data_IF_873825119417
#
_entry.id   IF_873825119417
#
_cell.length_a   1.000
_cell.length_b   1.000
_cell.length_c   1.000
_cell.angle_alpha   90.00
_cell.angle_beta   90.00
_cell.angle_gamma   90.00
#
_symmetry.space_group_name_H-M   'P 1'
#
loop_
_entity.id
_entity.type
_entity.pdbx_description
1 polymer ?
#
# COMPACT_ATOMS: atom_id res chain seq x y z
N UNK A 1 30.18 -46.89 12.83
CA UNK A 1 29.31 -45.11 13.02
C UNK A 1 29.34 -45.14 11.52
N UNK A 2 27.76 -45.73 10.51
CA UNK A 2 27.94 -45.29 9.49
C UNK A 2 27.41 -43.64 9.02
N UNK A 3 27.75 -43.21 7.91
CA UNK A 3 27.53 -42.19 7.16
C UNK A 3 25.53 -42.06 7.25
N UNK A 4 24.90 -41.52 7.98
CA UNK A 4 23.91 -40.41 7.59
C UNK A 4 23.79 -39.95 5.70
N UNK A 5 23.22 -40.70 4.99
CA UNK A 5 23.24 -39.60 3.86
C UNK A 5 22.66 -38.70 3.89
N UNK A 6 22.82 -37.65 3.89
CA UNK A 6 21.93 -36.41 3.63
C UNK A 6 21.75 -36.29 2.31
N UNK A 7 20.16 -37.33 1.92
CA UNK A 7 19.33 -36.93 1.25
C UNK A 7 18.29 -35.52 1.50
N UNK A 8 19.26 -34.68 0.22
CA UNK A 8 18.72 -33.32 -0.64
C UNK A 8 17.20 -33.10 0.19
N UNK A 9 16.40 -32.54 1.33
CA UNK A 9 15.13 -32.34 1.30
C UNK A 9 14.60 -31.72 -0.17
N UNK A 10 13.42 -32.45 -0.16
CA UNK A 10 12.76 -32.01 -1.71
C UNK A 10 12.49 -30.22 -1.64
N UNK A 11 12.27 -29.66 -0.06
CA UNK A 11 11.37 -28.86 0.40
C UNK A 11 12.21 -27.59 -0.36
N UNK A 12 13.28 -27.85 -0.87
CA UNK A 12 14.21 -26.56 -1.40
C UNK A 12 13.80 -26.45 -3.12
N UNK A 13 13.79 -27.36 -3.72
CA UNK A 13 13.59 -27.70 -5.18
C UNK A 13 12.80 -26.70 -5.73
N UNK A 14 12.96 -25.56 -6.51
CA UNK A 14 11.59 -25.23 -7.82
C UNK A 14 11.29 -26.03 -8.74
N UNK A 15 10.11 -26.48 -8.73
CA UNK A 15 9.31 -27.73 -9.40
C UNK A 15 9.67 -26.91 -10.73
N UNK A 16 9.44 -27.75 -11.51
CA UNK A 16 8.81 -27.10 -13.23
C UNK A 16 6.96 -27.23 -12.83
N UNK A 17 6.90 -26.45 -14.14
CA UNK A 17 5.19 -26.12 -13.79
C UNK A 17 4.30 -27.31 -13.83
N UNK A 18 4.57 -28.29 -14.73
CA UNK A 18 3.99 -29.57 -14.68
C UNK A 18 3.76 -30.24 -13.57
N UNK A 19 5.03 -30.47 -13.00
CA UNK A 19 5.40 -30.82 -11.35
C UNK A 19 4.91 -30.17 -10.32
N UNK A 20 4.22 -29.14 -10.28
CA UNK A 20 3.14 -29.00 -9.07
C UNK A 20 1.82 -29.44 -9.39
N UNK A 21 1.37 -30.15 -10.00
CA UNK A 21 0.06 -30.36 -10.18
C UNK A 21 0.26 -31.65 -10.05
N UNK A 22 1.59 -32.86 -9.66
CA UNK A 22 1.69 -33.82 -9.02
C UNK A 22 1.87 -33.78 -7.71
N UNK A 23 2.16 -32.60 -6.71
CA UNK A 23 1.85 -32.04 -5.34
C UNK A 23 0.50 -33.00 -4.92
N UNK A 24 0.38 -33.45 -3.87
CA UNK A 24 -0.82 -33.77 -3.15
C UNK A 24 -1.03 -32.47 -2.35
N UNK A 25 -2.59 -32.43 -1.65
CA UNK A 25 -3.09 -31.14 -1.32
C UNK A 25 -1.94 -30.45 0.08
N UNK A 26 -1.66 -31.09 0.97
CA UNK A 26 -0.71 -31.29 1.83
C UNK A 26 0.40 -30.56 1.01
N UNK A 27 1.06 -31.43 0.59
CA UNK A 27 2.28 -30.80 0.21
C UNK A 27 2.98 -29.48 -0.76
N UNK A 28 1.06 -29.55 -1.88
CA UNK A 28 0.71 -28.18 -2.56
C UNK A 28 0.84 -26.77 -1.40
N UNK A 29 0.11 -27.24 -0.24
CA UNK A 29 -0.51 -26.14 0.81
C UNK A 29 0.93 -25.65 1.46
N UNK A 30 2.46 -26.98 1.84
CA UNK A 30 3.47 -26.03 2.41
C UNK A 30 4.91 -25.50 1.00
N UNK A 31 4.48 -26.14 -0.05
CA UNK A 31 5.11 -26.07 -0.97
C UNK A 31 4.81 -23.98 -1.21
N UNK A 32 3.86 -24.05 -1.00
CA UNK A 32 3.35 -22.09 -1.03
C UNK A 32 4.28 -21.13 -0.72
N UNK A 33 4.20 -21.82 0.93
CA UNK A 33 5.32 -21.35 2.17
C UNK A 33 6.12 -20.01 1.56
N UNK A 34 6.69 -20.54 0.01
CA UNK A 34 8.32 -19.79 -0.13
C UNK A 34 7.31 -18.69 -1.29
N UNK A 35 8.09 -17.69 -1.60
CA UNK A 35 7.45 -16.80 -2.64
C UNK A 35 7.56 -17.04 -4.14
N UNK A 36 9.05 -17.68 -4.34
CA UNK A 36 9.32 -18.36 -5.54
C UNK A 36 8.11 -19.54 -5.81
N UNK A 37 8.17 -20.16 -4.94
CA UNK A 37 7.10 -21.82 -4.80
C UNK A 37 5.82 -21.01 -5.45
N UNK A 38 5.04 -20.02 -4.71
CA UNK A 38 3.87 -19.46 -5.23
C UNK A 38 3.67 -18.84 -5.84
N UNK A 39 5.12 -17.93 -6.65
CA UNK A 39 5.23 -17.48 -7.93
C UNK A 39 5.10 -18.80 -9.25
N UNK A 40 5.60 -19.63 -9.13
CA UNK A 40 5.64 -20.87 -9.69
C UNK A 40 4.75 -21.94 -9.81
N UNK A 41 3.98 -21.83 -8.53
CA UNK A 41 2.38 -22.30 -8.22
C UNK A 41 1.48 -21.21 -9.34
N UNK A 42 1.49 -20.02 -9.23
CA UNK A 42 0.74 -19.30 -10.00
C UNK A 42 0.29 -19.05 -11.17
N UNK A 43 1.66 -19.29 -11.91
CA UNK A 43 2.51 -19.72 -13.75
C UNK A 43 1.86 -20.77 -13.83
N UNK A 44 1.87 -21.77 -13.11
CA UNK A 44 1.27 -23.44 -13.54
C UNK A 44 -0.29 -23.25 -13.50
N UNK A 45 -0.99 -22.53 -12.71
CA UNK A 45 -2.59 -22.23 -12.46
C UNK A 45 -2.97 -21.24 -13.34
N UNK A 46 -1.86 -20.14 -13.70
CA UNK A 46 -2.48 -19.69 -15.15
C UNK A 46 -2.39 -20.26 -16.64
N UNK A 47 -1.29 -21.64 -16.40
CA UNK A 47 -1.50 -22.39 -17.70
C UNK A 47 -1.84 -23.26 -17.89
N UNK A 48 -2.68 -23.30 -16.51
CA UNK A 48 -4.08 -24.42 -16.84
C UNK A 48 -3.21 -25.92 -16.36
N UNK A 49 -2.26 -25.96 -15.61
CA UNK A 49 -1.78 -27.61 -14.89
C UNK A 49 -2.16 -27.76 -13.76
N UNK A 50 -2.79 -27.01 -12.52
CA UNK A 50 -2.98 -26.67 -11.79
C UNK A 50 -4.72 -28.11 -11.63
N UNK A 51 -4.62 -28.98 -10.36
CA UNK A 51 -5.87 -29.56 -10.14
C UNK A 51 -6.96 -29.10 -9.92
N UNK A 52 -8.06 -29.00 -9.69
CA UNK A 52 -9.38 -27.84 -9.11
C UNK A 52 -9.35 -27.75 -7.41
N UNK A 53 -8.68 -28.41 -7.51
CA UNK A 53 -8.62 -28.49 -5.40
C UNK A 53 -7.38 -27.71 -5.48
N UNK A 54 -6.27 -27.41 -6.05
CA UNK A 54 -5.05 -26.72 -6.01
C UNK A 54 -5.60 -25.13 -6.44
N UNK A 55 -6.54 -25.43 -7.83
CA UNK A 55 -6.60 -23.66 -8.33
C UNK A 55 -7.34 -23.46 -7.11
N UNK A 56 -8.61 -24.41 -6.22
CA UNK A 56 -9.44 -23.51 -5.26
C UNK A 56 -8.55 -22.92 -4.21
N UNK A 57 -7.76 -23.76 -3.71
CA UNK A 57 -6.53 -23.17 -2.52
C UNK A 57 -5.82 -21.64 -2.85
N UNK A 58 -5.43 -22.02 -4.33
CA UNK A 58 -4.84 -20.16 -4.50
C UNK A 58 -5.65 -19.44 -4.36
N UNK A 59 -7.28 -19.37 -5.27
CA UNK A 59 -8.27 -18.24 -5.33
C UNK A 59 -8.97 -18.41 -4.12
N UNK A 60 -8.82 -18.82 -2.74
CA UNK A 60 -9.37 -18.88 -1.70
C UNK A 60 -9.17 -17.58 -1.09
N UNK A 61 -10.22 -16.87 -0.66
CA UNK A 61 -10.00 -15.17 -0.35
C UNK A 61 -9.24 -15.25 0.96
N UNK A 62 -8.56 -15.94 1.58
CA UNK A 62 -7.17 -15.35 2.30
C UNK A 62 -6.09 -15.32 1.93
N UNK A 63 -5.89 -16.49 0.26
CA UNK A 63 -5.00 -15.85 -0.29
C UNK A 63 -4.34 -15.09 -1.58
N UNK A 64 -6.18 -15.06 -1.93
CA UNK A 64 -6.00 -13.92 -3.25
C UNK A 64 -5.46 -12.78 -3.26
N UNK A 65 -4.76 -12.57 -2.06
CA UNK A 65 -3.43 -11.23 -2.14
C UNK A 65 -2.44 -12.07 -2.36
N UNK A 66 -1.88 -12.80 -1.97
CA UNK A 66 -0.53 -13.44 -1.95
C UNK A 66 -0.73 -14.15 -3.79
N UNK A 67 -1.72 -14.84 -3.87
CA UNK A 67 -1.59 -14.73 -5.53
C UNK A 67 -1.42 -13.70 -6.42
N UNK A 68 -2.33 -12.40 -6.28
CA UNK A 68 -2.11 -11.28 -6.96
C UNK A 68 -0.77 -10.92 -6.71
N UNK A 69 0.31 -11.33 -5.57
CA UNK A 69 1.26 -10.40 -5.71
C UNK A 69 2.44 -11.31 -6.45
N UNK A 70 2.07 -12.88 -6.20
CA UNK A 70 2.85 -13.20 -7.52
C UNK A 70 2.75 -13.52 -8.56
N UNK A 71 1.42 -12.85 -9.30
CA UNK A 71 0.84 -12.62 -10.71
C UNK A 71 1.85 -11.77 -11.04
N UNK A 72 1.07 -10.29 -10.19
CA UNK A 72 2.43 -9.01 -10.21
C UNK A 72 4.02 -9.52 -10.69
N UNK A 73 4.47 -10.49 -9.79
CA UNK A 73 5.99 -10.60 -10.10
C UNK A 73 6.18 -11.39 -11.57
N UNK A 74 5.36 -12.80 -11.29
CA UNK A 74 5.27 -13.13 -12.66
C UNK A 74 5.29 -12.91 -13.95
N UNK A 75 4.43 -11.65 -14.14
CA UNK A 75 4.13 -10.67 -15.50
C UNK A 75 5.44 -10.22 -15.59
N UNK A 76 6.02 -9.27 -14.58
CA UNK A 76 7.16 -8.53 -14.84
C UNK A 76 8.72 -9.53 -15.19
N UNK A 77 8.36 -10.78 -14.48
CA UNK A 77 10.26 -11.27 -14.98
C UNK A 77 9.84 -11.99 -15.68
N UNK A 78 8.94 -12.68 -16.17
CA UNK A 78 8.64 -13.18 -17.93
C UNK A 78 8.65 -12.11 -18.72
N UNK A 79 8.55 -10.82 -18.54
CA UNK A 79 8.33 -9.46 -19.50
C UNK A 79 9.75 -9.72 -19.91
N UNK A 80 10.76 -9.32 -18.48
CA UNK A 80 12.42 -9.12 -18.80
C UNK A 80 12.68 -10.45 -18.92
N UNK A 81 12.57 -11.51 -18.41
CA UNK A 81 13.12 -12.62 -19.58
C UNK A 81 12.79 -12.89 -21.25
N UNK A 82 11.94 -12.51 -21.34
CA UNK A 82 11.06 -12.71 -23.38
C UNK A 82 11.73 -11.47 -23.74
N UNK A 83 12.30 -10.09 -23.11
CA UNK A 83 13.37 -9.42 -23.53
C UNK A 83 14.55 -9.47 -23.58
N UNK A 84 15.43 -10.27 -22.51
CA UNK A 84 16.07 -10.79 -22.76
C UNK A 84 16.66 -11.86 -23.56
N UNK A 85 15.37 -12.73 -23.78
CA UNK A 85 15.41 -14.05 -24.88
C UNK A 85 15.10 -13.67 -26.03
N UNK A 86 14.58 -12.62 -26.28
CA UNK A 86 14.86 -12.10 -27.84
C UNK A 86 15.80 -10.94 -28.16
N UNK A 87 16.46 -10.32 -27.17
CA UNK A 87 18.04 -9.96 -27.37
C UNK A 87 19.02 -10.81 -27.51
N UNK A 88 19.08 -12.06 -26.88
CA UNK A 88 19.84 -13.31 -27.18
C UNK A 88 19.68 -14.03 -28.90
N UNK A 89 17.80 -13.79 -29.43
CA UNK A 89 17.59 -14.82 -30.60
C UNK A 89 17.22 -16.06 -29.85
N UNK A 90 16.88 -16.18 -28.73
CA UNK A 90 16.43 -17.62 -27.65
C UNK A 90 15.07 -18.08 -28.68
N UNK A 91 15.75 -19.96 -28.86
CA UNK A 91 14.30 -19.95 -29.50
C UNK A 91 13.17 -20.53 -28.36
N UNK A 92 13.21 -20.37 -27.25
CA UNK A 92 12.01 -20.21 -26.53
C UNK A 92 11.43 -19.29 -26.46
N UNK A 93 11.71 -17.72 -26.99
CA UNK A 93 10.47 -16.71 -26.89
C UNK A 93 9.58 -16.91 -27.28
N UNK A 94 8.61 -17.90 -28.27
CA UNK A 94 7.24 -17.98 -28.61
C UNK A 94 6.79 -18.80 -27.07
N UNK A 95 7.03 -19.13 -26.66
CA UNK A 95 6.89 -20.50 -25.84
C UNK A 95 6.85 -19.07 -24.16
N UNK A 96 7.80 -18.44 -23.87
CA UNK A 96 7.83 -17.62 -22.60
C UNK A 96 6.65 -16.36 -23.06
N UNK A 97 6.37 -15.98 -24.28
CA UNK A 97 5.19 -15.13 -24.98
C UNK A 97 4.17 -15.47 -24.56
N UNK A 98 3.74 -17.02 -24.93
CA UNK A 98 2.39 -17.57 -24.32
C UNK A 98 2.19 -17.36 -23.17
N UNK A 99 3.11 -17.90 -21.66
CA UNK A 99 3.14 -18.09 -20.43
C UNK A 99 2.96 -16.90 -20.48
N UNK A 100 3.70 -15.51 -20.76
CA UNK A 100 3.35 -14.07 -20.14
C UNK A 100 1.71 -13.61 -20.51
N UNK A 101 1.56 -13.98 -22.05
CA UNK A 101 0.05 -13.79 -21.90
C UNK A 101 -0.94 -14.49 -20.71
N UNK A 102 -0.95 -15.74 -20.96
CA UNK A 102 -1.75 -16.39 -19.68
C UNK A 102 -1.50 -15.89 -18.53
N UNK A 103 0.01 -15.41 -17.84
CA UNK A 103 -0.31 -14.74 -16.03
C UNK A 103 -0.95 -13.38 -16.40
N UNK A 104 -0.69 -12.23 -17.80
CA UNK A 104 -1.72 -11.29 -17.95
C UNK A 104 -3.13 -11.74 -17.50
N UNK A 105 -3.92 -12.61 -18.56
CA UNK A 105 -5.11 -12.64 -18.68
C UNK A 105 -5.71 -13.35 -16.60
N UNK A 106 -4.81 -14.34 -16.22
CA UNK A 106 -5.07 -14.81 -14.84
C UNK A 106 -4.92 -13.32 -13.66
N UNK A 107 -3.76 -12.87 -14.07
CA UNK A 107 -3.80 -11.08 -13.19
C UNK A 107 -4.97 -10.19 -13.30
N UNK A 108 -5.68 -10.29 -14.64
CA UNK A 108 -6.57 -9.35 -14.91
C UNK A 108 -7.88 -10.13 -14.12
N UNK A 109 -8.16 -11.39 -13.93
CA UNK A 109 -8.64 -12.24 -13.43
C UNK A 109 -9.00 -11.33 -11.90
N UNK A 110 -7.89 -12.19 -11.11
CA UNK A 110 -7.72 -12.04 -9.80
C UNK A 110 -7.41 -10.64 -9.16
N UNK A 111 -7.10 -9.84 -9.93
CA UNK A 111 -7.64 -8.05 -9.76
C UNK A 111 -9.57 -8.10 -9.81
N UNK A 112 -9.91 -8.85 -10.43
CA UNK A 112 -11.80 -8.49 -10.54
C UNK A 112 -11.78 -8.89 -9.25
N UNK A 113 -11.41 -10.03 -8.52
CA UNK A 113 -11.98 -10.82 -7.47
C UNK A 113 -11.40 -10.24 -6.51
N UNK A 114 -10.46 -9.59 -6.15
CA UNK A 114 -9.72 -8.71 -5.20
C UNK A 114 -10.59 -7.66 -5.30
N UNK A 115 -11.12 -6.97 -6.22
CA UNK A 115 -11.94 -6.17 -6.02
C UNK A 115 -13.56 -6.39 -5.41
N UNK A 116 -14.16 -7.41 -6.11
CA UNK A 116 -15.00 -8.09 -5.06
C UNK A 116 -15.26 -8.28 -3.78
N UNK A 117 -14.11 -9.43 -3.22
CA UNK A 117 -13.89 -9.48 -2.07
C UNK A 117 -13.90 -8.06 -1.29
N UNK A 118 -13.30 -7.02 -1.54
CA UNK A 118 -13.06 -5.85 -0.83
C UNK A 118 -14.52 -4.98 -1.16
N UNK A 119 -15.34 -5.31 -2.38
CA UNK A 119 -16.55 -4.49 -1.90
C UNK A 119 -17.47 -5.43 -1.01
N UNK A 120 -17.59 -6.52 -0.68
CA UNK A 120 -18.04 -7.17 0.04
C UNK A 120 -17.83 -7.05 1.41
N UNK A 121 -16.25 -7.06 1.66
CA UNK A 121 -16.14 -6.68 3.22
C UNK A 121 -16.56 -5.37 3.49
N UNK A 122 -16.70 -4.10 2.68
CA UNK A 122 -16.86 -2.76 2.77
C UNK A 122 -18.09 -2.82 3.07
N UNK A 123 -18.83 -3.80 2.40
CA UNK A 123 -20.47 -3.53 2.73
C UNK A 123 -20.94 -4.06 3.55
N UNK A 124 -20.37 -5.26 4.50
CA UNK A 124 -20.73 -6.02 5.84
C UNK A 124 -20.32 -5.12 6.52
N UNK A 125 -18.91 -4.50 6.52
CA UNK A 125 -18.65 -3.59 7.86
C UNK A 125 -19.73 -2.46 7.34
N UNK A 126 -20.29 -1.38 6.55
CA UNK A 126 -21.19 -0.73 6.84
C UNK A 126 -22.41 -0.92 6.85
N UNK A 127 -22.86 -2.05 6.57
CA UNK A 127 -24.03 -2.44 7.43
C UNK A 127 -24.17 -2.74 8.91
N UNK A 128 -23.18 -2.98 9.46
CA UNK A 128 -22.35 -2.90 10.94
C UNK A 128 -22.63 -1.83 11.48
N UNK A 129 -22.13 -0.91 10.88
CA UNK A 129 -22.02 0.68 11.61
C UNK A 129 -23.19 1.43 11.20
N UNK A 130 -24.22 0.73 10.31
CA UNK A 130 -25.37 1.84 9.55
C UNK A 130 -24.79 3.10 9.17
N UNK A 131 -23.80 3.18 8.56
CA UNK A 131 -22.89 4.61 7.96
C UNK A 131 -23.37 4.49 6.13
N UNK A 132 -24.14 3.51 5.86
CA UNK A 132 -24.21 3.23 4.81
C UNK A 132 -24.29 3.96 3.41
N UNK A 133 -24.35 5.86 3.90
CA UNK A 133 -23.80 7.21 2.83
C UNK A 133 -23.17 8.31 3.64
N UNK A 134 -22.34 8.30 2.56
CA UNK A 134 -21.31 9.24 2.94
C UNK A 134 -22.54 10.48 2.80
N UNK A 135 -22.63 11.33 3.77
CA UNK A 135 -23.46 12.68 3.68
C UNK A 135 -22.97 13.79 3.23
N UNK A 136 -22.98 14.64 1.81
CA UNK A 136 -22.92 15.89 2.14
C UNK A 136 -22.17 16.81 3.70
N UNK A 137 -23.07 16.65 4.51
CA UNK A 137 -22.87 17.49 5.39
C UNK A 137 -21.80 16.65 6.13
N UNK A 138 -21.63 15.76 6.51
CA UNK A 138 -20.00 14.95 6.85
C UNK A 138 -18.89 15.30 6.15
N UNK A 139 -18.93 15.37 4.51
CA UNK A 139 -17.76 15.58 3.67
C UNK A 139 -17.31 17.13 4.07
N UNK A 140 -18.52 18.20 3.81
CA UNK A 140 -18.46 19.46 4.31
C UNK A 140 -17.44 19.83 5.40
N UNK A 141 -18.14 19.31 6.34
CA UNK A 141 -17.55 19.17 7.92
C UNK A 141 -15.88 19.25 7.61
N UNK A 142 -15.56 17.72 7.44
CA UNK A 142 -14.33 17.09 6.94
C UNK A 142 -13.42 17.87 6.29
N UNK A 143 -14.03 18.67 5.25
CA UNK A 143 -13.08 19.49 3.98
C UNK A 143 -13.04 21.23 5.21
N UNK A 144 -13.84 21.47 5.49
CA UNK A 144 -13.78 22.19 6.20
C UNK A 144 -12.50 22.32 7.35
N UNK A 145 -12.55 21.02 7.84
CA UNK A 145 -11.43 20.99 8.99
C UNK A 145 -10.12 20.68 7.86
N UNK A 146 -9.84 20.48 6.51
CA UNK A 146 -8.63 20.90 5.99
C UNK A 146 -8.44 22.42 5.48
N UNK A 147 -9.42 23.26 5.41
CA UNK A 147 -8.76 23.82 5.19
C UNK A 147 -8.56 24.96 6.46
N UNK A 148 -8.89 24.51 7.49
CA UNK A 148 -8.67 25.55 8.48
C UNK A 148 -7.91 24.40 9.71
N UNK A 149 -6.96 23.75 8.99
CA UNK A 149 -5.80 22.20 10.29
C UNK A 149 -5.88 23.17 11.71
N UNK A 150 -5.08 23.95 11.70
CA UNK A 150 -4.57 24.68 12.70
C UNK A 150 -6.05 24.97 13.69
N UNK A 151 -7.10 25.69 13.27
CA UNK A 151 -8.39 25.97 14.50
C UNK A 151 -9.26 24.79 14.20
N UNK A 152 -8.95 23.67 13.41
CA UNK A 152 -9.33 22.94 14.06
C UNK A 152 -8.57 21.92 15.06
N UNK A 153 -7.37 21.88 14.88
CA UNK A 153 -6.50 21.09 16.04
C UNK A 153 -6.36 21.93 17.11
N UNK A 154 -6.94 22.95 17.35
CA UNK A 154 -7.31 23.84 18.79
C UNK A 154 -8.46 23.55 19.32
N UNK A 155 -9.54 23.02 18.27
CA UNK A 155 -10.72 23.23 18.81
C UNK A 155 -10.70 21.28 19.35
N UNK A 156 -10.45 20.86 18.50
CA UNK A 156 -10.49 18.77 19.15
C UNK A 156 -9.76 18.93 20.16
N UNK A 157 -8.29 19.60 20.43
CA UNK A 157 -7.94 19.69 21.47
C UNK A 157 -8.48 20.04 23.02
N UNK A 158 -9.47 21.11 22.69
CA UNK A 158 -10.23 21.74 23.51
C UNK A 158 -11.29 20.77 24.17
N UNK A 159 -11.99 20.00 23.11
CA UNK A 159 -13.33 18.74 23.07
C UNK A 159 -12.47 17.77 23.76
N UNK A 160 -11.34 17.44 23.50
CA UNK A 160 -10.73 15.96 24.19
C UNK A 160 -10.84 16.42 25.37
N UNK A 161 -10.04 17.46 26.12
CA UNK A 161 -9.99 18.23 27.59
C UNK A 161 -11.36 17.48 28.26
N UNK A 162 -12.26 18.28 27.40
CA UNK A 162 -13.44 18.43 28.03
C UNK A 162 -13.98 17.06 28.37
N UNK A 163 -13.93 16.39 27.40
CA UNK A 163 -14.20 14.26 27.96
C UNK A 163 -13.36 13.91 28.10
N UNK A 164 -12.48 14.95 29.60
CA UNK A 164 -11.35 14.03 30.03
C UNK A 164 -10.21 12.77 29.10
N UNK A 165 -10.01 13.55 27.98
CA UNK A 165 -9.46 12.63 27.04
C UNK A 165 -8.05 13.64 26.86
N UNK A 166 -6.70 12.88 26.83
CA UNK A 166 -5.05 13.35 26.29
C UNK A 166 -5.53 13.56 25.13
N UNK A 167 -5.07 15.09 24.81
CA UNK A 167 -4.72 15.84 23.43
C UNK A 167 -4.31 15.14 22.88
N UNK A 168 -4.44 15.06 21.31
CA UNK A 168 -4.43 14.32 20.25
C UNK A 168 -4.62 14.87 18.88
N UNK A 169 -3.79 15.15 18.46
CA UNK A 169 -4.23 15.52 16.89
C UNK A 169 -4.70 14.87 16.05
N UNK A 170 -5.64 14.83 14.97
CA UNK A 170 -5.82 14.08 14.06
C UNK A 170 -4.96 13.55 13.05
N UNK A 171 -5.06 11.79 13.00
CA UNK A 171 -4.09 11.36 12.01
C UNK A 171 -4.01 11.79 10.55
N UNK A 172 -3.04 12.28 10.33
CA UNK A 172 -3.44 13.43 8.50
C UNK A 172 -2.87 12.23 7.83
N UNK A 173 -2.49 11.23 7.29
CA UNK A 173 -2.83 10.03 6.36
C UNK A 173 -2.60 8.65 7.48
N UNK A 174 -2.47 7.48 6.78
CA UNK A 174 -2.61 6.30 7.12
C UNK A 174 -1.30 5.90 7.80
N UNK A 175 -0.13 6.75 7.85
CA UNK A 175 1.11 5.78 8.27
C UNK A 175 1.03 7.02 9.80
N UNK A 176 0.37 8.32 9.85
CA UNK A 176 0.17 8.38 11.36
C UNK A 176 -1.15 7.28 12.17
N UNK A 177 -1.85 6.85 11.22
CA UNK A 177 -3.23 6.39 11.95
C UNK A 177 -2.17 5.26 12.50
N UNK A 178 -1.43 4.69 11.95
CA UNK A 178 -0.45 2.87 11.91
C UNK A 178 0.65 3.29 13.05
N UNK A 179 1.34 4.16 13.16
CA UNK A 179 2.53 4.91 14.39
C UNK A 179 1.85 5.21 15.38
N UNK A 180 0.88 5.76 15.46
CA UNK A 180 -0.48 5.83 17.10
C UNK A 180 -0.69 4.84 17.45
N UNK A 181 -1.14 3.91 16.44
CA UNK A 181 -2.12 2.23 16.59
C UNK A 181 -1.23 1.31 17.16
N UNK A 182 0.34 1.58 16.85
CA UNK A 182 1.72 1.06 17.38
C UNK A 182 1.51 1.69 18.72
N UNK A 183 1.84 2.85 18.62
CA UNK A 183 2.19 3.41 20.35
C UNK A 183 1.16 3.55 21.00
N UNK A 184 -0.33 3.03 20.86
CA UNK A 184 -1.64 2.99 21.57
C UNK A 184 -1.63 1.23 21.87
N UNK A 185 -0.33 0.44 21.49
CA UNK A 185 -0.45 -1.19 21.46
C UNK A 185 -1.57 -1.69 20.77
N UNK A 186 -2.07 -1.38 20.38
CA UNK A 186 -2.88 -1.65 18.95
C UNK A 186 -2.76 -2.65 17.78
N UNK A 187 -1.38 -2.13 17.60
CA UNK A 187 -0.53 -3.14 17.02
C UNK A 187 0.39 -3.50 17.62
N UNK A 188 1.02 -5.35 17.63
CA UNK A 188 1.18 -5.31 19.04
C UNK A 188 3.29 -6.04 18.25
N UNK A 189 3.86 -5.66 17.09
CA UNK A 189 4.96 -6.54 16.72
C UNK A 189 6.00 -6.17 17.12
N UNK A 190 6.55 -7.03 17.90
CA UNK A 190 7.75 -6.54 18.95
C UNK A 190 9.03 -5.38 18.07
N UNK A 191 9.30 -4.86 18.79
CA UNK A 191 10.67 -4.15 18.31
C UNK A 191 11.68 -5.42 18.78
N UNK A 192 12.68 -5.61 17.09
CA UNK A 192 13.76 -6.71 17.13
C UNK A 192 15.40 -6.08 17.49
N UNK A 193 16.15 -6.24 17.41
CA UNK A 193 17.30 -5.84 17.00
C UNK A 193 17.53 -5.42 15.59
N UNK A 194 16.97 -5.93 14.94
CA UNK A 194 17.02 -5.65 13.44
C UNK A 194 15.80 -4.36 13.13
N UNK A 195 15.04 -4.36 13.90
CA UNK A 195 14.15 -2.96 13.75
C UNK A 195 14.94 -2.22 14.34
N UNK A 196 15.36 -2.07 15.45
CA UNK A 196 16.12 -0.75 16.15
C UNK A 196 16.95 0.01 14.73
N UNK A 197 18.28 -1.69 14.69
CA UNK A 197 19.23 -0.95 13.66
C UNK A 197 18.62 -0.12 12.07
N UNK A 198 17.37 -0.54 11.68
CA UNK A 198 16.85 0.36 10.45
C UNK A 198 16.37 1.22 10.96
N UNK A 199 15.58 1.63 12.40
CA UNK A 199 15.33 2.55 12.38
C UNK A 199 16.62 4.13 12.81
N UNK A 200 17.39 3.87 12.72
CA UNK A 200 18.73 4.42 13.17
C UNK A 200 19.46 4.84 11.88
N UNK A 201 19.40 4.25 11.37
CA UNK A 201 20.03 4.16 9.57
C UNK A 201 19.28 5.31 9.09
N UNK A 202 20.45 5.98 8.67
CA UNK A 202 19.99 7.24 7.37
C UNK A 202 19.69 6.89 6.37
N UNK A 203 18.91 7.90 5.99
CA UNK A 203 18.10 7.81 4.57
C UNK A 203 18.91 7.08 3.38
N UNK A 204 20.06 7.84 3.35
CA UNK A 204 21.03 6.85 2.09
C UNK A 204 21.23 4.75 2.87
N UNK A 205 21.49 4.43 3.88
CA UNK A 205 21.92 3.28 4.08
C UNK A 205 20.67 2.34 4.17
N UNK A 206 19.20 3.15 4.85
CA UNK A 206 17.91 2.53 4.72
C UNK A 206 17.22 2.10 3.23
N UNK A 207 17.80 2.91 2.40
CA UNK A 207 17.14 2.71 1.08
C UNK A 207 17.57 1.84 0.11
N UNK A 208 19.26 1.53 0.60
CA UNK A 208 20.41 0.74 0.27
C UNK A 208 19.39 -0.56 0.96
N UNK A 209 19.61 -1.11 2.08
CA UNK A 209 18.68 -1.76 2.97
C UNK A 209 17.39 -2.17 2.07
N UNK A 210 15.90 -1.25 1.84
CA UNK A 210 15.30 -1.67 0.47
C UNK A 210 15.34 -2.29 -0.82
N UNK A 211 16.52 -1.88 -0.82
CA UNK A 211 17.29 -2.32 -2.83
C UNK A 211 17.64 -4.02 -2.69
N UNK A 212 18.65 -4.22 -1.32
CA UNK A 212 19.15 -5.85 -1.07
C UNK A 212 17.99 -6.44 -0.83
N UNK A 213 16.85 -6.09 0.30
CA UNK A 213 15.79 -6.62 -0.11
C UNK A 213 14.84 -6.83 -0.86
N UNK A 214 14.76 -6.05 -1.81
CA UNK A 214 14.04 -5.72 -3.09
C UNK A 214 14.80 -6.76 -4.18
N UNK A 215 16.15 -7.11 -3.98
CA UNK A 215 17.15 -7.48 -4.96
C UNK A 215 16.65 -8.81 -4.29
N UNK A 216 16.83 -9.40 -2.95
CA UNK A 216 16.49 -10.89 -2.98
C UNK A 216 14.86 -11.15 -2.68
N UNK A 217 14.35 -11.72 -3.20
CA UNK A 217 13.09 -12.00 -3.08
C UNK A 217 12.23 -13.28 -1.80
N UNK A 218 13.45 -13.75 -1.94
CA UNK A 218 13.35 -15.14 -1.04
C UNK A 218 13.27 -14.95 0.56
N UNK A 219 15.00 -14.40 0.56
CA UNK A 219 14.99 -14.37 2.13
C UNK A 219 14.62 -12.70 2.88
N UNK A 220 13.63 -12.52 2.38
CA UNK A 220 12.78 -11.09 2.93
C UNK A 220 12.94 -10.81 4.02
N UNK A 221 13.70 -9.64 4.82
CA UNK A 221 13.98 -8.73 5.92
C UNK A 221 12.46 -8.61 6.49
N UNK A 222 12.07 -9.91 7.55
CA UNK A 222 10.88 -9.35 8.10
C UNK A 222 10.71 -7.83 9.28
N UNK A 223 11.66 -7.16 9.71
CA UNK A 223 11.70 -6.08 9.83
C UNK A 223 11.57 -5.02 9.20
N UNK A 224 12.00 -4.46 8.13
CA UNK A 224 11.14 -4.05 7.22
C UNK A 224 9.46 -4.11 7.02
N UNK A 225 8.81 -5.06 7.77
CA UNK A 225 7.41 -5.12 7.73
C UNK A 225 7.05 -4.16 9.21
N UNK A 226 7.90 -3.94 9.99
CA UNK A 226 7.43 -2.85 11.46
C UNK A 226 6.93 -1.93 10.81
N UNK A 227 5.79 -1.73 11.77
CA UNK A 227 4.35 -0.62 11.45
C UNK A 227 5.24 0.78 11.25
N UNK A 228 6.13 1.14 12.17
CA UNK A 228 6.95 2.25 11.98
C UNK A 228 7.93 2.28 11.08
N UNK A 229 8.35 1.37 10.54
CA UNK A 229 9.04 1.57 9.28
C UNK A 229 8.04 1.59 7.99
N UNK A 230 7.19 1.61 7.86
CA UNK A 230 6.20 1.98 6.61
C UNK A 230 6.35 3.22 5.86
N UNK A 231 6.68 4.19 6.89
CA UNK A 231 6.74 5.82 5.98
C UNK A 231 7.85 5.25 5.42
N UNK A 232 9.07 5.91 5.89
CA UNK A 232 10.59 5.46 5.21
C UNK A 232 10.18 4.20 4.47
N UNK A 233 9.91 2.99 4.27
CA UNK A 233 9.73 2.04 3.29
C UNK A 233 9.53 2.78 2.32
N UNK A 234 8.01 2.94 2.11
CA UNK A 234 6.98 3.70 1.31
C UNK A 234 7.75 4.74 0.66
N UNK A 235 8.56 5.61 1.49
CA UNK A 235 9.52 6.58 0.77
C UNK A 235 10.54 5.90 -0.02
N UNK A 236 10.98 5.31 0.25
CA UNK A 236 12.63 4.37 -0.24
C UNK A 236 12.45 4.04 -1.26
N UNK A 237 10.86 3.30 -1.39
CA UNK A 237 10.24 2.48 -2.61
C UNK A 237 10.16 3.47 -3.77
N UNK A 238 9.58 4.76 -3.40
CA UNK A 238 9.38 5.29 -4.34
C UNK A 238 10.47 6.39 -4.84
N UNK A 239 11.51 6.52 -4.02
CA UNK A 239 13.13 6.53 -4.53
C UNK A 239 13.63 5.86 -5.88
N UNK A 240 14.06 4.70 -5.18
CA UNK A 240 14.47 3.69 -5.76
C UNK A 240 13.72 3.06 -7.13
N UNK A 241 12.51 3.72 -7.29
CA UNK A 241 11.73 3.70 -8.38
C UNK A 241 12.00 4.75 -9.89
N UNK A 242 11.43 5.97 -9.25
CA UNK A 242 12.35 7.16 -9.83
C UNK A 242 13.81 7.25 -10.23
N UNK A 243 14.99 6.43 -9.18
CA UNK A 243 16.07 6.69 -9.89
C UNK A 243 16.30 5.53 -10.76
N UNK A 244 15.36 4.03 -11.19
CA UNK A 244 15.82 3.29 -11.78
C UNK A 244 14.96 3.21 -13.26
N UNK A 245 13.83 4.16 -13.11
CA UNK A 245 13.00 4.32 -14.38
C UNK A 245 14.29 4.49 -15.64
N UNK A 246 14.91 6.00 -15.51
CA UNK A 246 15.91 6.72 -16.64
C UNK A 246 16.79 5.24 -17.12
N UNK A 247 17.19 4.26 -16.31
CA UNK A 247 18.22 3.74 -16.47
C UNK A 247 17.55 2.34 -17.07
N UNK A 248 16.09 2.29 -16.80
CA UNK A 248 15.23 0.74 -17.43
C UNK A 248 14.87 1.46 -18.53
N UNK A 249 14.98 2.28 -19.14
CA UNK A 249 14.21 3.05 -19.96
C UNK A 249 12.82 2.57 -19.82
N UNK A 250 12.18 2.92 -18.73
CA UNK A 250 10.78 1.78 -18.22
C UNK A 250 9.70 3.26 -18.91
N UNK A 251 8.81 3.31 -19.17
CA UNK A 251 7.50 4.41 -19.47
C UNK A 251 7.46 4.95 -18.20
N UNK A 252 7.08 4.86 -17.06
CA UNK A 252 6.91 5.67 -15.38
C UNK A 252 7.34 4.37 -14.81
N UNK A 253 7.35 4.86 -13.21
CA UNK A 253 7.16 3.88 -12.45
C UNK A 253 6.41 3.14 -11.72
N UNK A 254 5.53 2.92 -12.71
CA UNK A 254 4.76 1.52 -12.37
C UNK A 254 4.57 0.32 -13.60
N UNK A 255 5.13 1.12 -14.75
CA UNK A 255 4.80 0.44 -16.12
C UNK A 255 5.98 0.13 -16.82
N UNK A 256 6.88 -0.74 -17.57
CA UNK A 256 7.92 -1.01 -18.24
C UNK A 256 7.79 -0.51 -19.36
N UNK A 257 6.63 -0.35 -20.14
CA UNK A 257 6.74 0.13 -21.34
C UNK A 257 7.26 -0.79 -22.55
N UNK A 258 7.37 -0.47 -24.07
CA UNK A 258 7.99 -1.12 -25.09
C UNK A 258 9.33 -0.82 -24.94
N UNK A 259 10.75 -1.88 -25.28
CA UNK A 259 11.97 -1.29 -25.52
C UNK A 259 11.96 -0.40 -26.68
N UNK A 260 13.39 0.61 -26.25
CA UNK A 260 13.79 1.58 -27.25
C UNK A 260 13.95 0.36 -28.93
N UNK A 261 13.52 1.22 -29.74
CA UNK A 261 13.89 0.52 -31.07
C UNK A 261 15.02 -0.02 -31.37
N UNK A 262 16.33 1.14 -30.68
CA UNK A 262 17.58 0.69 -30.75
C UNK A 262 17.60 -0.62 -30.08
N UNK A 263 17.08 -0.59 -29.24
CA UNK A 263 17.71 -1.87 -27.99
C UNK A 263 18.23 -2.90 -28.54
N UNK A 264 17.99 -3.87 -29.78
CA UNK A 264 18.90 -4.60 -30.52
C UNK A 264 19.58 -4.66 -31.43
N UNK A 265 20.45 -3.21 -31.49
CA UNK A 265 22.11 -2.76 -31.71
C UNK A 265 22.59 -2.21 -30.69
N UNK A 266 22.38 -1.82 -29.39
CA UNK A 266 22.77 -1.33 -28.34
C UNK A 266 23.68 -2.82 -28.25
N UNK A 267 25.34 -2.40 -27.89
CA UNK A 267 26.24 -3.09 -26.76
C UNK A 267 25.74 -4.23 -25.59
N UNK A 268 26.29 -5.54 -25.31
CA UNK A 268 25.84 -6.04 -24.94
C UNK A 268 25.82 -5.84 -23.30
N UNK A 269 27.00 -5.37 -22.94
CA UNK A 269 26.88 -4.37 -21.85
C UNK A 269 25.84 -3.67 -21.16
N UNK A 270 25.53 -2.97 -22.02
CA UNK A 270 24.14 -1.72 -22.02
C UNK A 270 23.15 -2.26 -22.02
N UNK A 271 23.06 -2.95 -22.62
CA UNK A 271 21.66 -4.11 -23.53
C UNK A 271 21.20 -4.81 -21.88
N UNK A 272 22.38 -5.31 -21.00
CA UNK A 272 21.95 -6.13 -19.86
C UNK A 272 21.94 -5.10 -18.83
N UNK A 273 22.31 -3.95 -18.81
CA UNK A 273 22.29 -2.69 -18.05
C UNK A 273 21.31 -2.76 -17.63
N UNK A 274 20.40 -2.66 -18.85
CA UNK A 274 19.02 -2.02 -19.09
C UNK A 274 17.87 -2.84 -18.61
N UNK A 275 18.43 -4.06 -18.90
CA UNK A 275 17.50 -5.48 -18.05
C UNK A 275 17.70 -5.77 -17.11
N UNK A 276 19.07 -5.56 -16.67
CA UNK A 276 18.92 -5.72 -14.91
C UNK A 276 18.02 -4.37 -14.35
N UNK A 277 18.25 -3.20 -14.31
CA UNK A 277 17.40 -2.43 -14.12
C UNK A 277 15.82 -2.49 -14.11
N UNK A 278 15.58 -2.59 -15.51
CA UNK A 278 14.00 -2.92 -15.95
C UNK A 278 13.84 -4.49 -14.80
N UNK A 279 14.42 -5.31 -14.42
CA UNK A 279 14.15 -6.39 -13.65
C UNK A 279 14.12 -5.87 -12.24
N UNK A 280 14.87 -5.01 -11.63
CA UNK A 280 15.20 -4.15 -10.68
C UNK A 280 13.83 -3.50 -10.10
N UNK A 281 13.26 -2.80 -11.37
CA UNK A 281 12.21 -2.09 -11.09
C UNK A 281 10.84 -2.84 -11.07
N UNK A 282 10.83 -4.24 -11.62
CA UNK A 282 9.65 -5.67 -11.54
C UNK A 282 9.94 -5.54 -9.91
N UNK A 283 10.82 -5.76 -9.28
CA UNK A 283 11.00 -5.94 -7.57
C UNK A 283 10.48 -5.07 -6.71
N UNK A 284 10.76 -3.60 -7.28
CA UNK A 284 10.33 -2.45 -6.59
C UNK A 284 8.85 -2.74 -6.54
N UNK A 285 7.88 -3.00 -7.43
CA UNK A 285 6.91 -3.13 -7.85
C UNK A 285 6.36 -4.02 -6.88
N UNK A 286 6.69 -5.32 -6.95
CA UNK A 286 6.24 -6.88 -6.06
C UNK A 286 6.51 -5.94 -4.58
N UNK A 287 7.45 -5.41 -4.27
CA UNK A 287 7.71 -4.88 -2.82
C UNK A 287 6.40 -3.81 -2.65
N UNK A 288 6.32 -2.74 -3.56
CA UNK A 288 5.19 -1.97 -3.16
C UNK A 288 3.80 -2.06 -3.14
N UNK A 289 3.54 -3.30 -3.92
CA UNK A 289 2.50 -4.44 -3.64
C UNK A 289 2.03 -4.83 -2.50
N UNK A 290 3.08 -5.47 -1.78
CA UNK A 290 2.93 -6.08 -0.37
C UNK A 290 2.90 -4.86 0.77
N UNK A 291 3.56 -4.24 0.48
CA UNK A 291 4.11 -3.00 1.24
C UNK A 291 2.27 -2.15 1.45
N UNK A 292 1.53 -1.55 -0.10
CA UNK A 292 0.14 -1.28 -0.08
C UNK A 292 -0.56 -2.27 0.60
N UNK A 293 -0.24 -3.89 0.82
CA UNK A 293 -1.29 -4.53 1.45
C UNK A 293 -1.32 -4.75 3.06
N UNK A 294 0.30 -4.36 4.21
CA UNK A 294 0.39 -4.48 4.82
C UNK A 294 -0.11 -3.06 5.51
N UNK A 295 -0.36 -2.08 4.92
CA UNK A 295 -0.44 -0.79 5.32
C UNK A 295 -1.99 -1.19 5.44
N UNK A 296 -2.73 -1.56 4.32
CA UNK A 296 -3.91 -2.02 4.91
C UNK A 296 -4.20 -2.88 5.91
N UNK A 297 -3.62 -3.59 6.20
CA UNK A 297 -4.17 -5.02 7.29
C UNK A 297 -3.53 -3.92 8.65
N UNK A 298 -2.94 -2.92 8.41
CA UNK A 298 -2.15 -2.27 9.77
C UNK A 298 -3.38 -1.29 9.86
N UNK A 299 -3.81 -0.83 9.47
CA UNK A 299 -4.64 0.12 9.11
C UNK A 299 -6.16 -0.23 9.83
N UNK A 300 -6.80 -1.02 9.08
CA UNK A 300 -7.74 -2.24 9.32
C UNK A 300 -7.65 -2.67 10.80
N UNK A 301 -6.86 -2.99 11.45
CA UNK A 301 -6.73 -3.77 12.48
C UNK A 301 -6.50 -2.56 13.71
N UNK A 302 -5.65 -1.37 13.33
CA UNK A 302 -6.51 -0.75 14.31
C UNK A 302 -7.82 0.12 14.06
N UNK A 303 -8.39 0.37 12.81
CA UNK A 303 -9.64 0.85 13.26
C UNK A 303 -10.45 -0.10 14.14
N UNK A 304 -10.30 -1.19 14.12
CA UNK A 304 -10.93 -2.50 14.37
C UNK A 304 -10.91 -2.14 15.86
N UNK A 305 -9.90 -2.32 16.39
CA UNK A 305 -10.10 -2.14 17.75
C UNK A 305 -9.72 -0.86 18.40
N UNK A 306 -9.49 0.37 17.66
CA UNK A 306 -9.89 1.51 18.13
C UNK A 306 -11.65 1.49 18.53
N UNK A 307 -12.30 1.18 17.66
CA UNK A 307 -13.87 1.03 17.95
C UNK A 307 -14.28 -0.02 19.18
N UNK A 308 -13.32 -0.67 19.31
CA UNK A 308 -13.52 -1.96 20.43
C UNK A 308 -12.57 -1.37 21.56
N UNK A 309 -12.35 0.15 21.45
CA UNK A 309 -11.70 0.50 23.09
C UNK A 309 -13.21 1.38 23.51
N UNK A 310 -13.05 1.77 25.30
CA UNK A 310 -14.26 2.12 25.77
C UNK A 310 -13.86 3.36 25.67
N UNK A 311 -12.97 4.15 25.26
CA UNK A 311 -13.07 5.81 24.85
C UNK A 311 -13.45 5.87 23.49
N UNK A 312 -13.98 4.84 22.77
CA UNK A 312 -13.93 4.92 21.58
C UNK A 312 -15.32 6.27 21.07
N UNK A 313 -16.31 6.20 21.56
CA UNK A 313 -17.54 7.12 21.25
C UNK A 313 -17.26 8.87 21.81
N UNK A 314 -16.09 8.78 22.90
CA UNK A 314 -15.99 9.77 23.63
C UNK A 314 -15.01 10.61 22.41
N UNK A 315 -14.22 9.99 22.21
CA UNK A 315 -13.38 10.44 21.05
C UNK A 315 -14.33 10.85 19.95
N UNK A 316 -15.20 10.19 19.50
CA UNK A 316 -16.44 10.26 17.94
C UNK A 316 -17.19 11.19 18.36
N UNK A 317 -17.69 12.11 19.78
CA UNK A 317 -17.91 12.88 20.04
C UNK A 317 -17.42 13.94 20.10
N UNK A 318 -16.09 13.88 20.80
CA UNK A 318 -14.87 15.24 21.05
C UNK A 318 -14.59 15.88 19.36
N UNK A 319 -14.73 14.69 18.44
CA UNK A 319 -14.26 15.09 17.03
C UNK A 319 -15.81 15.60 16.31
N UNK A 320 -16.83 15.20 16.36
CA UNK A 320 -18.27 15.73 16.13
C UNK A 320 -18.33 17.38 16.73
N UNK A 321 -18.09 17.59 18.06
CA UNK A 321 -17.76 18.79 18.64
C UNK A 321 -17.60 19.41 18.31
N UNK A 322 -15.90 19.32 17.92
CA UNK A 322 -15.04 20.27 17.17
C UNK A 322 -15.52 20.60 15.71
N UNK A 323 -15.97 19.59 14.82
CA UNK A 323 -15.95 19.40 13.48
C UNK A 323 -17.55 20.82 14.04
N UNK A 324 -18.21 20.86 14.41
CA UNK A 324 -19.52 21.35 14.74
C UNK A 324 -19.55 23.14 14.94
N UNK A 325 -18.25 23.10 16.33
CA UNK A 325 -17.64 24.15 16.40
C UNK A 325 -17.18 24.96 15.22
N UNK A 326 -16.67 24.25 14.45
CA UNK A 326 -15.51 24.96 13.14
C UNK A 326 -16.96 25.45 12.31
N UNK A 327 -17.89 24.75 11.73
CA UNK A 327 -18.90 24.92 11.31
C UNK A 327 -19.37 26.13 11.82
N UNK A 328 -19.79 26.49 13.00
CA UNK A 328 -20.19 27.40 13.73
C UNK A 328 -19.20 28.86 13.45
N UNK A 329 -18.21 28.85 13.18
CA UNK A 329 -17.45 29.68 13.34
C UNK A 329 -17.16 30.16 11.70
N UNK A 330 -17.35 29.38 10.88
CA UNK A 330 -16.94 29.36 9.33
C UNK A 330 -18.32 29.35 8.79
N UNK A 331 -19.82 29.97 8.84
CA UNK A 331 -20.65 28.99 8.71
C UNK A 331 -20.82 29.29 6.98
N UNK A 332 -20.25 30.87 6.30
CA UNK A 332 -20.20 31.22 5.07
C UNK A 332 -18.91 30.01 4.20
N UNK A 333 -18.34 29.36 4.61
CA UNK A 333 -17.43 28.68 4.07
C UNK A 333 -17.94 26.98 3.85
N UNK A 334 -18.24 26.74 5.34
CA UNK A 334 -19.32 25.55 5.20
C UNK A 334 -20.47 25.44 3.87
N UNK A 335 -20.98 26.73 3.85
CA UNK A 335 -22.43 26.85 3.13
C UNK A 335 -21.74 26.48 1.65
N UNK A 336 -20.42 27.07 1.06
CA UNK A 336 -19.81 27.42 -0.05
C UNK A 336 -19.50 25.85 -0.43
N UNK A 337 -18.63 24.93 0.06
CA UNK A 337 -18.58 23.77 0.03
C UNK A 337 -19.70 23.03 -0.12
N UNK A 338 -21.32 22.80 0.44
CA UNK A 338 -22.30 22.55 0.20
C UNK A 338 -22.96 22.76 -1.09
N UNK A 339 -22.66 24.50 -1.30
CA UNK A 339 -23.54 24.41 -2.91
C UNK A 339 -22.47 24.03 -3.89
N UNK A 340 -21.12 23.29 -3.54
CA UNK A 340 -20.69 22.81 -4.76
C UNK A 340 -20.90 21.27 -4.77
N UNK A 341 -20.86 20.64 -3.60
CA UNK A 341 -21.66 19.06 -3.52
C UNK A 341 -22.83 19.03 -3.81
N UNK A 342 -23.50 20.11 -3.77
CA UNK A 342 -25.06 19.57 -4.34
C UNK A 342 -25.12 19.18 -5.35
N UNK A 343 -24.66 19.48 -6.46
CA UNK A 343 -25.02 18.66 -8.00
C UNK A 343 -24.28 17.49 -7.67
N UNK A 344 -23.80 16.67 -7.25
CA UNK A 344 -23.35 15.41 -6.38
C UNK A 344 -24.03 14.47 -5.78
N UNK A 345 -25.41 15.38 -4.92
CA UNK A 345 -26.00 14.90 -3.90
C UNK A 345 -27.27 14.25 -4.24
N UNK A 346 -28.31 13.25 -3.79
CA UNK A 346 -29.57 12.99 -4.07
C UNK A 346 -30.13 13.91 -3.50
N UNK A 347 -31.71 14.10 -4.11
CA UNK A 347 -32.29 15.12 -2.97
C UNK A 347 -32.36 14.84 -1.52
N UNK A 348 -31.33 13.69 -0.94
CA UNK A 348 -31.88 13.88 0.55
C UNK A 348 -30.51 13.55 1.03
N UNK A 349 -29.55 14.48 0.37
CA UNK A 349 -27.97 15.30 0.51
C UNK A 349 -26.63 13.47 0.53
N UNK A 350 -26.85 12.33 0.02
CA UNK A 350 -26.04 11.87 0.09
C UNK A 350 -25.56 11.74 -1.30
N UNK A 351 -23.94 11.65 -1.21
CA UNK A 351 -23.10 11.68 -2.45
C UNK A 351 -23.45 10.27 -3.11
N UNK A 352 -24.27 10.27 -4.43
CA UNK A 352 -24.07 9.26 -4.85
C UNK A 352 -22.38 8.90 -5.43
N UNK A 353 -21.65 7.49 -5.17
CA UNK A 353 -20.57 7.21 -5.63
C UNK A 353 -20.51 6.79 -7.30
N UNK A 354 -21.44 6.55 -7.86
CA UNK A 354 -21.17 6.89 -8.89
C UNK A 354 -21.13 7.81 -10.09
N UNK A 355 -21.56 8.79 -9.37
CA UNK A 355 -21.87 10.17 -10.06
C UNK A 355 -20.17 11.04 -9.31
N UNK A 356 -20.54 10.66 -7.75
CA UNK A 356 -19.08 11.49 -7.60
C UNK A 356 -17.82 10.55 -7.35
N UNK A 357 -17.46 9.57 -8.20
CA UNK A 357 -16.07 8.86 -8.34
C UNK A 357 -15.01 9.45 -7.12
N UNK A 358 -14.39 8.35 -6.80
CA UNK A 358 -12.92 8.82 -5.65
C UNK A 358 -11.82 10.04 -6.63
N UNK A 359 -11.80 9.60 -8.00
CA UNK A 359 -10.93 11.07 -8.82
C UNK A 359 -12.19 11.78 -8.59
N UNK A 360 -13.33 12.20 -8.76
CA UNK A 360 -13.77 13.19 -9.18
C UNK A 360 -13.87 14.06 -7.49
N UNK A 361 -14.09 13.66 -6.36
CA UNK A 361 -13.79 13.73 -4.61
C UNK A 361 -12.31 14.40 -4.79
N UNK A 362 -11.45 14.01 -5.18
CA UNK A 362 -10.33 14.44 -4.74
C UNK A 362 -9.81 15.59 -5.84
N UNK A 363 -10.36 15.88 -6.96
CA UNK A 363 -10.50 16.87 -7.87
C UNK A 363 -11.31 18.07 -7.37
N UNK A 364 -12.38 17.92 -6.66
CA UNK A 364 -13.14 19.13 -6.00
C UNK A 364 -12.63 19.51 -4.96
N UNK A 365 -12.29 18.37 -3.97
CA UNK A 365 -11.28 18.80 -3.00
C UNK A 365 -10.49 19.90 -2.82
N UNK A 366 -9.40 19.69 -3.99
CA UNK A 366 -8.33 20.66 -4.49
C UNK A 366 -9.12 21.76 -4.58
N UNK A 367 -10.04 21.73 -5.64
CA UNK A 367 -10.57 22.99 -6.12
C UNK A 367 -11.06 24.08 -4.78
N UNK A 368 -11.87 23.21 -4.42
CA UNK A 368 -12.52 24.14 -3.06
C UNK A 368 -11.43 24.68 -1.83
N UNK A 369 -10.55 23.42 -1.80
CA UNK A 369 -9.55 24.24 -0.67
C UNK A 369 -8.83 25.85 -1.00
N UNK A 370 -8.77 25.24 -2.56
CA UNK A 370 -7.37 26.58 -3.07
C UNK A 370 -8.87 27.51 -3.04
N UNK A 371 -9.97 27.31 -3.20
CA UNK A 371 -10.98 28.55 -3.71
C UNK A 371 -11.24 29.67 -2.13
N UNK A 372 -11.07 28.41 -1.09
CA UNK A 372 -11.30 29.11 0.25
C UNK A 372 -10.31 29.57 0.73
N UNK A 373 -8.76 28.93 0.38
CA UNK A 373 -7.47 29.74 0.47
C UNK A 373 -7.10 30.94 -0.34
N UNK A 374 -8.07 30.99 -1.30
CA UNK A 374 -8.25 32.92 -1.97
C UNK A 374 -8.81 33.42 -1.56
N UNK A 375 -9.83 32.89 -1.08
CA UNK A 375 -11.25 33.83 0.20
C UNK A 375 -10.55 34.02 1.29
N UNK A 376 -9.48 33.42 1.56
CA UNK A 376 -9.04 33.92 3.24
C UNK A 376 -7.66 35.48 2.59
N UNK A 377 -8.26 36.70 3.30
CA UNK A 377 -7.90 37.77 3.25
C UNK A 377 -6.26 37.10 3.67
N UNK A 378 -4.92 37.89 3.27
CA UNK A 378 -4.05 37.65 3.79
C UNK A 378 -3.98 38.56 4.62
N UNK A 379 -4.52 37.80 6.28
CA UNK A 379 -4.22 38.31 7.25
C UNK A 379 -3.19 38.35 7.79
N UNK A 380 -2.58 39.90 8.28
CA UNK A 380 -1.33 40.38 8.47
C UNK A 380 -1.12 39.44 9.09
N UNK A 381 0.41 38.65 9.00
CA UNK A 381 1.14 37.81 10.07
C UNK A 381 2.00 38.63 10.72
N UNK A 382 1.39 39.28 11.58
CA UNK A 382 2.62 39.64 12.91
C UNK A 382 3.53 38.53 12.98
N UNK A 383 4.87 38.87 13.24
CA UNK A 383 5.47 37.23 13.16
C UNK A 383 5.45 37.08 14.72
N UNK A 384 5.16 35.72 15.01
CA UNK A 384 4.80 35.12 16.03
C UNK A 384 6.65 34.40 16.10
N UNK A 385 6.98 34.96 17.35
CA UNK A 385 8.48 34.26 18.01
C UNK A 385 8.10 32.98 18.32
N UNK A 386 7.81 31.81 17.51
CA UNK A 386 8.15 30.40 18.95
C UNK A 386 9.04 29.89 18.70
N UNK A 387 9.72 29.93 19.26
CA UNK A 387 10.93 29.58 19.16
C UNK A 387 10.91 27.74 18.70
N UNK A 388 12.19 27.22 17.93
CA UNK A 388 12.56 26.17 17.95
C UNK A 388 12.36 25.38 18.74
N UNK A 389 11.80 24.12 19.17
CA UNK A 389 11.86 22.98 19.98
C UNK A 389 13.23 22.37 19.78
N UNK A 390 13.48 22.12 20.99
CA UNK A 390 14.97 21.14 20.71
C UNK A 390 14.58 20.00 20.24
N UNK A 391 15.83 19.10 19.81
CA UNK A 391 15.88 17.79 19.27
C UNK A 391 16.09 17.20 20.44
N UNK A 392 15.78 16.15 20.95
CA UNK A 392 15.79 15.06 22.04
C UNK A 392 16.49 14.29 21.91
N UNK A 393 18.22 15.17 22.40
CA UNK A 393 19.39 13.95 22.73
C UNK A 393 18.69 13.12 23.54
N UNK A 394 19.08 12.00 23.36
CA UNK A 394 18.74 10.69 24.03
C UNK A 394 20.16 11.13 24.92
N UNK A 395 20.17 10.85 26.01
CA UNK A 395 20.78 10.73 27.13
C UNK A 395 20.92 9.50 27.69
N UNK A 396 21.78 8.88 27.25
CA UNK A 396 22.19 7.93 28.39
C UNK A 396 22.69 8.15 29.57
N UNK A 397 22.48 7.25 30.52
CA UNK A 397 22.71 7.29 31.80
C UNK A 397 22.19 6.21 32.81
N UNK A 398 22.60 5.41 32.40
CA UNK A 398 23.77 4.17 33.83
C UNK A 398 23.68 2.60 33.04
#
# INVERSE_FOLDING_TARGET
>A
MPATSDATQPQHRRLRLREVADLNDTAFSDYLHRFDHLVTAAISDAAGYLRPAQHDLLHAPGRLHDLRDALTFAEGDLQVALERMTYRRDPRVPRTSRQLRQVRTALHQVHRETAALRRAENRTRDAATGTGATDTATTARGWLAHAYPARFTQLLARAQAAAGLPARPLAKDIFDTIEEGWADGHLTTPGTPGVEQLLVRGAVAFRSAIADDARDQNDRDPALRHPLLQRRWNTALDELATLTVPVARASSASALGALPSDFSRLPELDAFKMLNARRFLVAIWQRRAEHTRLIRQYAGTVTDRRRADPDHDLRSQALDTALDRLVAEHPADAARILARLRRYATADGRLEEDVFTTALRAQAKREILADLAANRRPDVVLPSAIASRPVLAATADR
#
